data_IF_996630391516
#
_entry.id   IF_996630391516
#
_cell.length_a   1.000
_cell.length_b   1.000
_cell.length_c   1.000
_cell.angle_alpha   90.00
_cell.angle_beta   90.00
_cell.angle_gamma   90.00
#
_symmetry.space_group_name_H-M   'P 1'
#
loop_
_entity.id
_entity.type
_entity.pdbx_description
1 polymer ?
#
# COMPACT_ATOMS: atom_id res chain seq x y z
N UNK A 1 20.18 7.48 -25.14
CA UNK A 1 21.00 7.34 -24.13
C UNK A 1 20.23 7.59 -22.60
N UNK A 2 20.39 8.99 -22.34
CA UNK A 2 19.51 9.63 -20.93
C UNK A 2 17.93 9.33 -21.18
N UNK A 3 17.32 8.68 -22.01
CA UNK A 3 16.28 8.44 -21.39
C UNK A 3 16.15 7.23 -21.46
N UNK A 4 16.76 5.96 -22.16
CA UNK A 4 16.78 4.85 -21.25
C UNK A 4 17.19 4.06 -19.99
N UNK A 5 17.84 5.50 -19.62
CA UNK A 5 18.72 5.08 -18.45
C UNK A 5 17.29 5.30 -17.51
N UNK A 6 16.89 6.57 -17.58
CA UNK A 6 15.62 7.05 -16.53
C UNK A 6 14.60 5.77 -16.63
N UNK A 7 14.13 5.61 -17.89
CA UNK A 7 13.51 4.96 -18.12
C UNK A 7 13.45 3.24 -17.23
N UNK A 8 14.81 2.74 -17.31
CA UNK A 8 15.20 2.09 -16.60
C UNK A 8 15.14 1.63 -15.04
N UNK A 9 15.74 3.38 -15.03
CA UNK A 9 15.94 3.56 -13.64
C UNK A 9 14.32 3.36 -12.29
N UNK A 10 13.63 4.19 -13.50
CA UNK A 10 12.26 3.89 -13.09
C UNK A 10 11.48 2.65 -12.87
N UNK A 11 11.94 1.82 -13.68
CA UNK A 11 11.36 0.15 -13.80
C UNK A 11 11.97 -0.14 -12.43
N UNK A 12 13.39 -0.23 -12.23
CA UNK A 12 14.08 -0.64 -10.54
C UNK A 12 13.27 -0.25 -9.65
N UNK A 13 13.09 1.07 -9.66
CA UNK A 13 12.57 2.21 -8.58
C UNK A 13 11.30 1.35 -8.08
N UNK A 14 10.55 1.39 -9.17
CA UNK A 14 9.26 1.02 -8.88
C UNK A 14 9.41 -0.36 -8.49
N UNK A 15 10.13 -1.33 -8.89
CA UNK A 15 9.97 -3.00 -8.79
C UNK A 15 10.33 -3.05 -7.44
N UNK A 16 11.60 -2.59 -6.90
CA UNK A 16 12.11 -2.40 -5.64
C UNK A 16 10.89 -2.02 -4.26
N UNK A 17 10.23 -1.19 -4.63
CA UNK A 17 9.03 -0.16 -4.07
C UNK A 17 8.35 -0.96 -3.76
N UNK A 18 7.77 -1.70 -4.83
CA UNK A 18 6.58 -2.81 -5.11
C UNK A 18 6.60 -3.94 -4.03
N UNK A 19 8.38 -4.30 -4.50
CA UNK A 19 8.66 -5.62 -3.32
C UNK A 19 7.99 -5.22 -1.97
N UNK A 20 8.97 -3.88 -1.48
CA UNK A 20 8.39 -3.58 0.09
C UNK A 20 7.03 -3.11 0.37
N UNK A 21 6.26 -2.58 -0.11
CA UNK A 21 5.37 -2.20 -0.20
C UNK A 21 3.94 -3.20 -0.48
N UNK A 22 4.31 -4.12 -1.41
CA UNK A 22 3.19 -5.09 -1.50
C UNK A 22 3.43 -6.43 -0.78
N UNK A 23 4.85 -6.49 -0.76
CA UNK A 23 5.65 -7.50 0.24
C UNK A 23 5.12 -7.54 2.01
N UNK A 24 5.40 -5.84 1.80
CA UNK A 24 4.69 -6.13 3.76
C UNK A 24 2.96 -6.31 4.04
N UNK A 25 2.19 -5.97 3.25
CA UNK A 25 0.97 -6.45 2.51
C UNK A 25 1.25 -7.73 2.95
N UNK A 26 1.37 -8.63 2.79
CA UNK A 26 1.61 -10.32 2.23
C UNK A 26 2.08 -10.50 3.58
N UNK A 27 3.09 -9.64 4.15
CA UNK A 27 4.21 -10.30 5.50
C UNK A 27 2.78 -10.37 6.69
N UNK A 28 2.38 -8.92 6.84
CA UNK A 28 1.38 -8.20 7.70
C UNK A 28 0.05 -9.60 7.91
N UNK A 29 -0.41 -10.52 6.45
CA UNK A 29 -1.04 -11.21 6.10
C UNK A 29 -0.61 -12.44 7.22
N UNK A 30 0.29 -12.72 6.93
CA UNK A 30 0.77 -14.16 6.97
C UNK A 30 1.30 -14.38 8.55
N UNK A 31 1.71 -12.74 9.28
CA UNK A 31 2.33 -13.46 10.75
C UNK A 31 0.66 -13.16 11.34
N UNK A 32 0.02 -12.20 10.71
CA UNK A 32 -1.48 -11.94 11.88
C UNK A 32 -2.43 -12.20 11.12
N UNK A 33 -2.73 -13.16 10.43
CA UNK A 33 -4.13 -13.44 9.61
C UNK A 33 -5.41 -13.44 10.05
N UNK A 34 -5.96 -12.98 11.49
CA UNK A 34 -6.40 -13.13 12.58
C UNK A 34 -6.93 -11.80 13.14
N UNK A 35 -7.50 -11.09 13.34
CA UNK A 35 -7.90 -10.29 14.17
C UNK A 35 -7.73 -10.44 15.63
N UNK A 36 -6.89 -9.68 16.40
CA UNK A 36 -6.78 -9.94 17.75
C UNK A 36 -7.46 -9.26 18.40
N UNK A 37 -8.67 -8.60 19.47
CA UNK A 37 -9.01 -7.47 20.09
C UNK A 37 -8.17 -7.21 20.97
N UNK A 38 -7.76 -6.01 21.20
CA UNK A 38 -6.76 -5.85 22.72
C UNK A 38 -7.77 -5.77 23.54
N UNK A 39 -7.56 -5.50 24.66
CA UNK A 39 -8.42 -5.12 25.79
C UNK A 39 -7.56 -3.90 26.43
N UNK A 40 -8.61 -3.36 27.34
CA UNK A 40 -8.31 -2.32 27.90
C UNK A 40 -7.23 -2.19 28.77
N UNK A 41 -7.09 -3.28 29.68
CA UNK A 41 -5.92 -3.62 30.07
C UNK A 41 -4.05 -3.35 29.43
N UNK A 42 -4.72 -4.34 28.22
CA UNK A 42 -3.02 -4.36 27.12
C UNK A 42 -2.68 -2.50 26.40
N UNK A 43 -3.90 -1.90 27.18
CA UNK A 43 -3.56 -0.63 26.21
C UNK A 43 -3.38 0.56 27.51
N UNK A 44 -3.54 -0.08 28.46
CA UNK A 44 -3.34 0.81 29.70
C UNK A 44 -2.15 1.48 30.06
N UNK A 45 -1.17 0.02 30.10
CA UNK A 45 0.42 -0.24 30.10
C UNK A 45 1.07 0.59 29.29
N UNK A 46 1.44 1.62 28.81
CA UNK A 46 2.36 2.17 27.59
C UNK A 46 3.55 1.14 28.27
N UNK A 47 3.93 0.83 29.06
CA UNK A 47 5.58 -0.19 28.96
C UNK A 47 4.95 -1.59 28.81
N UNK A 48 3.70 -2.18 28.59
CA UNK A 48 3.17 -3.13 28.47
C UNK A 48 3.71 -4.30 27.32
N UNK A 49 3.78 -5.55 27.80
CA UNK A 49 4.42 -6.08 27.00
C UNK A 49 3.49 -6.33 25.55
N UNK A 50 2.13 -6.03 25.25
CA UNK A 50 0.84 -6.12 24.36
C UNK A 50 1.22 -4.87 24.01
N UNK A 51 2.06 -3.57 24.09
CA UNK A 51 1.97 -2.11 23.52
C UNK A 51 3.72 -1.89 22.76
N UNK A 52 4.31 -2.51 23.82
CA UNK A 52 5.70 -2.52 22.77
C UNK A 52 6.02 -3.74 21.74
N UNK A 53 5.13 -4.98 21.86
CA UNK A 53 5.10 -5.71 20.88
C UNK A 53 4.10 -4.76 19.52
N UNK A 54 3.17 -3.97 19.50
CA UNK A 54 3.05 -3.16 18.86
C UNK A 54 3.82 -1.82 17.82
N UNK A 55 4.67 -1.62 19.19
CA UNK A 55 5.41 -0.53 18.72
C UNK A 55 7.17 -0.80 18.12
N UNK A 56 7.00 -2.35 18.33
CA UNK A 56 8.40 -2.91 17.85
C UNK A 56 7.94 -3.41 16.41
N UNK A 57 6.41 -3.83 15.94
CA UNK A 57 6.41 -4.00 14.75
C UNK A 57 5.48 -3.38 13.94
N UNK A 58 6.07 -1.43 14.14
CA UNK A 58 5.68 -0.41 13.46
C UNK A 58 7.17 0.27 12.90
N UNK A 59 6.94 -0.08 11.09
CA UNK A 59 7.91 -0.08 10.49
C UNK A 59 7.45 1.07 9.48
N UNK A 60 8.02 2.52 9.46
CA UNK A 60 7.24 3.12 8.57
C UNK A 60 8.09 3.26 6.85
N UNK A 61 8.85 1.73 6.98
CA UNK A 61 9.45 2.50 5.61
C UNK A 61 8.68 1.50 4.05
N UNK A 62 7.37 0.86 4.34
CA UNK A 62 6.43 0.26 3.23
C UNK A 62 5.77 2.31 3.02
N UNK A 63 5.34 2.57 4.10
CA UNK A 63 4.48 3.91 3.35
C UNK A 63 5.57 4.76 2.59
N UNK A 64 6.38 5.18 2.73
CA UNK A 64 7.60 5.83 1.92
C UNK A 64 7.36 5.15 0.63
N UNK A 65 7.92 3.85 0.44
CA UNK A 65 8.04 2.73 -0.33
C UNK A 65 6.91 2.72 -1.20
N UNK A 66 5.63 3.06 -0.79
CA UNK A 66 4.48 2.95 -1.42
C UNK A 66 4.60 4.10 -2.54
N UNK A 67 4.67 5.14 -1.58
CA UNK A 67 4.70 6.62 -2.37
C UNK A 67 5.30 6.85 -3.89
N UNK A 68 6.56 5.98 -3.36
CA UNK A 68 8.03 6.10 -4.12
C UNK A 68 7.47 4.61 -5.49
N UNK A 69 6.96 4.43 -5.41
CA UNK A 69 6.66 3.01 -6.31
C UNK A 69 5.40 3.70 -7.05
N UNK A 70 4.37 4.25 -6.96
CA UNK A 70 3.32 4.94 -7.47
C UNK A 70 4.36 6.23 -8.37
N UNK A 71 4.88 6.74 -7.65
CA UNK A 71 5.17 7.81 -8.47
C UNK A 71 6.14 6.85 -9.75
N UNK A 72 7.18 6.37 -9.50
CA UNK A 72 7.63 5.77 -10.51
C UNK A 72 6.76 5.19 -11.83
N UNK A 73 5.52 4.59 -11.48
CA UNK A 73 4.58 4.03 -12.00
C UNK A 73 4.23 5.40 -12.98
N UNK A 74 4.01 5.92 -12.37
CA UNK A 74 3.27 7.53 -13.36
C UNK A 74 4.22 8.03 -13.70
N UNK A 75 5.69 7.98 -13.62
CA UNK A 75 6.63 8.38 -13.93
C UNK A 75 7.23 7.72 -15.77
N UNK A 76 6.66 6.20 -15.32
CA UNK A 76 6.68 5.40 -16.55
C UNK A 76 5.49 5.29 -17.73
N UNK A 77 4.57 5.62 -17.21
CA UNK A 77 3.35 6.15 -17.82
C UNK A 77 3.35 7.44 -18.64
N UNK A 78 4.01 8.46 -17.89
CA UNK A 78 3.96 9.64 -18.69
C UNK A 78 5.31 9.99 -19.45
N UNK A 79 6.55 8.97 -19.28
CA UNK A 79 7.43 9.08 -20.65
C UNK A 79 6.88 8.19 -21.54
N UNK A 80 6.29 7.17 -21.59
CA UNK A 80 5.50 6.73 -22.57
C UNK A 80 4.43 7.09 -23.08
N UNK A 81 4.18 8.57 -22.86
CA UNK A 81 2.54 9.18 -23.47
C UNK A 81 1.51 8.69 -23.21
N UNK A 82 1.51 7.95 -22.44
CA UNK A 82 0.52 6.88 -21.78
C UNK A 82 -0.56 7.29 -20.93
N UNK A 83 0.20 8.44 -19.66
CA UNK A 83 -0.64 8.30 -18.69
C UNK A 83 -1.61 8.64 -18.73
N UNK A 84 -2.27 10.25 -19.73
CA UNK A 84 -3.66 10.52 -19.55
C UNK A 84 -4.61 9.40 -19.94
N UNK A 85 -4.20 8.53 -20.92
CA UNK A 85 -5.17 7.66 -21.96
C UNK A 85 -5.42 6.51 -20.45
N UNK A 86 -4.22 5.97 -19.48
CA UNK A 86 -4.34 4.99 -18.60
C UNK A 86 -5.21 6.06 -17.34
N UNK A 87 -5.07 7.16 -17.24
CA UNK A 87 -6.11 7.90 -16.16
C UNK A 87 -7.31 7.43 -16.78
N UNK A 88 -7.35 8.04 -17.93
CA UNK A 88 -9.25 8.48 -18.69
C UNK A 88 -9.68 6.77 -18.58
N UNK A 89 -8.94 5.57 -18.37
CA UNK A 89 -9.79 4.12 -19.49
C UNK A 89 -10.05 4.56 -20.37
N UNK A 90 -9.08 5.05 -21.21
CA UNK A 90 -9.75 5.04 -22.71
C UNK A 90 -8.06 4.30 -23.98
N UNK A 91 -8.52 3.49 -24.76
CA UNK A 91 -7.99 2.83 -25.52
C UNK A 91 -7.14 1.23 -24.73
N UNK A 92 -5.64 1.27 -25.12
CA UNK A 92 -5.15 -0.03 -24.98
C UNK A 92 -4.45 0.10 -23.68
N UNK A 93 -4.09 1.71 -22.92
CA UNK A 93 -3.55 1.50 -21.92
C UNK A 93 -5.04 1.38 -20.94
N UNK A 94 -6.17 1.29 -21.04
CA UNK A 94 -7.28 1.23 -20.02
C UNK A 94 -6.98 0.25 -19.00
N UNK A 95 -6.33 -0.89 -19.42
CA UNK A 95 -6.08 -2.54 -18.74
C UNK A 95 -4.49 -1.49 -17.83
N UNK A 96 -3.59 -1.23 -18.24
CA UNK A 96 -2.74 -0.58 -16.72
C UNK A 96 -3.08 0.63 -16.30
N UNK A 97 -3.98 1.05 -16.81
CA UNK A 97 -5.13 2.40 -15.74
C UNK A 97 -5.54 1.72 -14.77
N UNK A 98 -6.60 0.19 -15.04
CA UNK A 98 -6.77 -0.38 -13.94
C UNK A 98 -6.16 -0.28 -13.15
N UNK A 99 -4.99 -0.83 -12.91
CA UNK A 99 -3.41 -0.94 -12.03
C UNK A 99 -3.38 0.30 -11.39
N UNK A 100 -3.02 1.28 -12.60
CA UNK A 100 -2.72 2.76 -11.47
C UNK A 100 -4.18 2.81 -10.58
N UNK A 101 -5.02 2.81 -10.95
CA UNK A 101 -6.21 3.18 -10.07
C UNK A 101 -6.56 2.83 -8.70
N UNK A 102 -6.56 0.98 -9.08
CA UNK A 102 -6.25 0.28 -7.69
C UNK A 102 -5.35 0.75 -7.02
N UNK A 103 -3.63 1.42 -7.22
CA UNK A 103 -2.99 1.42 -6.83
C UNK A 103 -2.61 2.91 -5.94
N UNK A 104 -3.76 3.65 -6.56
CA UNK A 104 -3.98 4.65 -6.42
C UNK A 104 -4.80 4.74 -4.37
N UNK A 105 -6.01 4.30 -4.94
CA UNK A 105 -6.79 3.41 -4.15
C UNK A 105 -6.08 3.11 -2.48
N UNK A 106 -5.15 2.07 -3.00
CA UNK A 106 -4.27 1.47 -1.97
C UNK A 106 -3.04 2.69 -1.00
N UNK A 107 -2.79 3.26 -2.11
CA UNK A 107 -2.28 4.50 -1.44
C UNK A 107 -2.59 5.23 -0.62
N UNK A 108 -3.93 5.73 -1.30
CA UNK A 108 -4.92 6.79 -0.40
C UNK A 108 -5.49 5.80 1.02
N UNK A 109 -5.81 4.85 0.96
CA UNK A 109 -6.31 3.56 2.24
C UNK A 109 -4.97 3.79 3.05
N UNK A 110 -3.90 3.92 2.93
CA UNK A 110 -2.54 4.02 3.61
C UNK A 110 -2.33 4.84 4.52
N UNK A 111 -2.42 5.97 3.57
CA UNK A 111 -2.11 7.67 4.35
C UNK A 111 -3.25 7.95 5.09
N UNK A 112 -4.43 7.84 4.02
CA UNK A 112 -5.31 8.76 4.67
C UNK A 112 -6.55 7.56 5.75
N UNK A 113 -6.26 6.39 5.81
CA UNK A 113 -6.99 5.68 6.76
C UNK A 113 -6.00 4.70 7.67
N UNK A 114 -4.90 4.33 7.43
CA UNK A 114 -4.37 3.65 7.69
C UNK A 114 -3.39 4.12 8.83
N UNK A 115 -2.32 4.78 7.98
CA UNK A 115 -1.45 5.44 8.74
C UNK A 115 -2.25 7.02 10.40
N UNK A 116 -3.37 7.12 10.17
CA UNK A 116 -3.82 8.14 10.75
C UNK A 116 -4.62 7.72 11.87
N UNK A 117 -4.91 6.73 11.42
CA UNK A 117 -5.54 5.78 12.74
C UNK A 117 -4.75 4.68 13.94
N UNK A 118 -3.40 4.51 13.08
CA UNK A 118 -1.92 3.57 13.23
C UNK A 118 -1.46 4.56 14.71
N UNK A 119 -1.40 6.09 14.04
CA UNK A 119 -1.03 7.09 14.97
C UNK A 119 -1.54 6.72 16.52
N UNK A 120 -2.71 7.10 16.53
CA UNK A 120 -3.37 6.79 17.44
C UNK A 120 -3.50 5.46 18.21
N UNK A 121 -3.30 4.63 17.69
CA UNK A 121 -3.06 3.03 18.32
C UNK A 121 -1.48 3.00 19.39
N UNK A 122 -0.44 3.80 18.26
CA UNK A 122 0.85 3.91 18.99
C UNK A 122 1.18 4.82 19.79
N UNK A 123 0.11 6.01 20.19
CA UNK A 123 0.44 7.28 21.05
C UNK A 123 0.62 7.98 20.39
N UNK A 124 1.13 8.33 19.01
CA UNK A 124 2.22 9.11 18.30
C UNK A 124 0.35 10.42 18.26
N UNK A 125 -0.73 10.02 18.61
CA UNK A 125 -1.35 11.25 18.37
C UNK A 125 -2.45 11.24 20.11
N UNK A 126 -2.80 11.68 20.75
CA UNK A 126 -3.29 11.57 21.87
C UNK A 126 -4.76 11.54 21.38
N UNK A 127 -5.31 10.25 22.02
CA UNK A 127 -6.86 9.58 22.21
C UNK A 127 -7.21 9.23 23.13
N UNK A 128 -8.55 8.77 23.07
CA UNK A 128 -9.27 8.38 24.41
C UNK A 128 -8.61 6.88 24.44
N UNK A 129 -9.04 5.95 25.27
CA UNK A 129 -8.42 4.53 25.46
C UNK A 129 -9.51 3.68 24.28
N UNK A 130 -10.81 4.37 24.69
CA UNK A 130 -11.72 3.55 23.59
C UNK A 130 -11.78 3.89 22.29
N UNK A 131 -10.84 4.92 21.61
CA UNK A 131 -10.82 5.44 20.69
C UNK A 131 -9.28 4.73 20.09
N UNK A 132 -8.59 4.93 20.88
CA UNK A 132 -7.59 4.19 20.93
C UNK A 132 -7.95 2.18 20.59
N UNK A 133 -8.80 1.63 21.49
CA UNK A 133 -9.12 0.19 20.89
C UNK A 133 -10.06 0.12 19.47
N UNK A 134 -10.45 1.21 19.31
CA UNK A 134 -11.69 0.97 17.79
C UNK A 134 -10.56 1.57 16.84
N UNK A 135 -9.38 2.14 16.77
CA UNK A 135 -8.68 2.17 15.99
C UNK A 135 -7.77 1.12 15.55
N UNK A 136 -7.45 0.06 16.45
CA UNK A 136 -6.69 -1.01 16.34
C UNK A 136 -7.17 -1.97 14.65
N UNK A 137 -8.75 -2.14 15.04
CA UNK A 137 -9.25 -2.44 14.03
C UNK A 137 -9.53 -2.19 12.89
N UNK A 138 -9.66 -0.78 12.70
CA UNK A 138 -9.42 0.03 11.62
C UNK A 138 -8.04 -0.02 10.65
N UNK A 139 -6.82 0.03 11.18
CA UNK A 139 -5.82 -0.33 10.97
C UNK A 139 -5.57 -2.16 11.03
N UNK A 140 -6.18 -2.62 11.15
CA UNK A 140 -6.05 -4.17 10.86
C UNK A 140 -7.20 -4.42 9.27
N UNK A 141 -8.10 -3.61 9.68
CA UNK A 141 -9.30 -3.86 8.29
C UNK A 141 -8.05 -3.26 6.84
N UNK A 142 -7.63 -1.78 7.23
CA UNK A 142 -7.33 -0.69 6.68
C UNK A 142 -5.96 -1.64 5.93
N UNK A 143 -5.35 -2.58 6.25
CA UNK A 143 -4.35 -3.90 5.67
C UNK A 143 -4.79 -4.74 5.08
N UNK A 144 -5.96 -5.15 5.50
CA UNK A 144 -6.47 -6.53 4.45
C UNK A 144 -7.22 -5.79 3.34
N UNK A 145 -7.61 -4.79 3.18
CA UNK A 145 -8.19 -4.20 2.42
C UNK A 145 -6.83 -3.94 1.02
N UNK A 146 -5.78 -3.41 1.22
CA UNK A 146 -4.65 -3.07 0.91
C UNK A 146 -4.10 -4.67 0.06
N UNK A 147 -4.04 -5.91 1.02
CA UNK A 147 -3.05 -6.93 0.56
C UNK A 147 -4.71 -7.64 -0.56
N UNK A 148 -5.65 -7.47 -0.36
CA UNK A 148 -7.32 -8.03 -1.30
C UNK A 148 -6.74 -7.53 -2.56
N UNK A 149 -6.66 -5.98 -2.36
CA UNK A 149 -6.50 -4.97 -3.71
C UNK A 149 -5.45 -5.20 -4.86
N UNK A 150 -4.60 -5.73 -3.81
CA UNK A 150 -2.96 -6.13 -4.34
C UNK A 150 -3.24 -7.15 -5.22
N UNK A 151 -3.91 -8.19 -5.51
CA UNK A 151 -4.18 -9.16 -6.39
C UNK A 151 -4.83 -8.45 -7.50
N UNK A 152 -5.95 -7.93 -7.96
CA UNK A 152 -6.09 -7.30 -9.27
C UNK A 152 -5.32 -6.47 -9.45
N UNK A 153 -4.91 -5.36 -8.60
CA UNK A 153 -3.77 -4.87 -9.08
C UNK A 153 -2.32 -5.31 -9.83
N UNK A 154 -1.61 -6.38 -9.16
CA UNK A 154 -1.12 -7.41 -9.92
C UNK A 154 -1.09 -8.61 -11.33
N UNK A 155 -2.54 -8.70 -11.19
CA UNK A 155 -3.25 -9.26 -11.99
C UNK A 155 -3.29 -8.02 -13.33
N UNK A 156 -3.33 -7.01 -13.81
CA UNK A 156 -3.38 -5.96 -14.24
C UNK A 156 -2.34 -5.14 -14.99
N UNK A 157 -1.39 -5.37 -14.20
CA UNK A 157 0.16 -4.97 -14.52
C UNK A 157 0.49 -5.91 -15.32
N UNK A 158 0.37 -7.60 -14.83
CA UNK A 158 0.57 -8.73 -15.72
C UNK A 158 0.42 -8.56 -17.09
N UNK A 159 -1.12 -8.48 -16.60
CA UNK A 159 -2.16 -8.35 -17.85
C UNK A 159 -1.86 -7.44 -19.42
N UNK A 160 -1.26 -6.31 -19.07
CA UNK A 160 -0.68 -5.37 -19.91
C UNK A 160 0.51 -5.37 -20.56
N UNK A 161 1.55 -6.30 -19.79
CA UNK A 161 2.43 -6.43 -20.28
C UNK A 161 2.48 -8.15 -21.00
N UNK A 162 1.82 -9.01 -20.63
CA UNK A 162 2.03 -10.10 -20.86
C UNK A 162 0.40 -10.74 -21.93
N UNK A 163 -0.95 -10.28 -21.76
CA UNK A 163 -2.23 -10.20 -21.91
C UNK A 163 -2.46 -9.47 -22.84
N UNK A 164 -1.29 -8.89 -24.21
CA UNK A 164 -2.39 -7.93 -24.72
C UNK A 164 -3.21 -8.40 -25.69
N UNK A 165 -3.09 -9.58 -25.83
CA UNK A 165 -3.47 -10.45 -26.69
C UNK A 165 -5.44 -10.99 -26.50
N UNK A 166 -5.75 -10.43 -24.99
CA UNK A 166 -6.80 -11.02 -23.75
C UNK A 166 -7.61 -9.63 -24.16
N UNK A 167 -6.97 -8.11 -24.60
CA UNK A 167 -7.87 -6.83 -24.83
C UNK A 167 -7.26 -6.16 -26.12
N UNK A 168 -7.26 -6.97 -27.47
CA UNK A 168 -7.02 -6.69 -28.52
C UNK A 168 -8.25 -6.52 -29.58
#
# INVERSE_FOLDING_TARGET
MMKHLIDLLLHWVHFFGGIIWVGHNYASVIQSPSFRPLSREDMSDEQGPAYMALLGREHGTFRYAAIVTWLAGVGMLWQRGMLLDAMAMSGYPAVIGAGLWIGTLMLANLWLVLWPHQKKVLGFVTASLDERLRCTRITFLSSRVNTMLSIPLLFFMAASQHGSALFA
#
